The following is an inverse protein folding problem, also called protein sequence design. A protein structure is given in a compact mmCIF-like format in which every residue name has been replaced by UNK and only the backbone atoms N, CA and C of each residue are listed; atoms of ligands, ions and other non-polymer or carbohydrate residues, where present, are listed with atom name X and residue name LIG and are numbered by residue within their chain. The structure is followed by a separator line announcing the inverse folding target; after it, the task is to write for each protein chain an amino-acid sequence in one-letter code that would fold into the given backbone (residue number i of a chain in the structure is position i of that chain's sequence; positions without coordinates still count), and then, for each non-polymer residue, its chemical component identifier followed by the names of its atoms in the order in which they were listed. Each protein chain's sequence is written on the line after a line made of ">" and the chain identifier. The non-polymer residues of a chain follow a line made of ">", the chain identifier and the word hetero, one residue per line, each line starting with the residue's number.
data_IF_111986623398
#
_entry.id   IF_111986623398
#
_cell.length_a   1.000
_cell.length_b   1.000
_cell.length_c   1.000
_cell.angle_alpha   90.00
_cell.angle_beta   90.00
_cell.angle_gamma   90.00
#
_symmetry.space_group_name_H-M   'P 1'
#
loop_
_entity.id
_entity.type
_entity.pdbx_description
1 polymer ?
#
# COMPACT_ATOMS: atom_id res chain seq x y z
N UNK A 1 -19.17 0.86 19.61
CA UNK A 1 -18.25 0.67 19.20
C UNK A 1 -18.42 0.85 17.68
N UNK A 2 -17.59 2.48 17.51
CA UNK A 2 -18.13 2.49 15.78
C UNK A 2 -17.09 2.07 15.21
N UNK A 3 -17.07 1.02 14.21
CA UNK A 3 -16.52 0.33 13.06
C UNK A 3 -15.95 1.36 12.31
N UNK A 4 -13.84 2.00 12.49
CA UNK A 4 -13.59 3.10 11.80
C UNK A 4 -13.49 1.92 10.67
N UNK A 5 -14.15 2.90 9.48
CA UNK A 5 -14.10 1.82 7.84
C UNK A 5 -12.52 1.96 7.64
N UNK A 6 -12.16 0.44 7.43
CA UNK A 6 -11.25 0.02 7.05
C UNK A 6 -10.58 0.27 5.56
N UNK A 7 -9.76 0.95 5.34
CA UNK A 7 -8.91 1.15 3.90
C UNK A 7 -8.61 0.03 3.43
N UNK A 8 -9.29 -0.48 1.80
CA UNK A 8 -8.77 -1.66 1.04
C UNK A 8 -8.05 -1.51 0.12
N UNK A 9 -6.58 -1.36 -0.66
CA UNK A 9 -6.07 -1.31 -1.56
C UNK A 9 -5.98 -2.51 -1.82
N UNK A 10 -6.09 -2.68 -3.31
CA UNK A 10 -6.59 -4.22 -4.27
C UNK A 10 -5.50 -3.81 -5.58
N UNK A 11 -4.32 -4.63 -5.54
CA UNK A 11 -3.59 -5.02 -6.50
C UNK A 11 -3.33 -6.22 -7.05
N UNK A 12 -3.24 -5.80 -8.52
CA UNK A 12 -2.85 -7.28 -9.71
C UNK A 12 -1.38 -7.69 -9.42
N UNK A 13 -1.18 -8.82 -9.35
CA UNK A 13 0.33 -9.73 -9.27
C UNK A 13 0.69 -11.09 -10.00
N UNK A 14 1.78 -11.18 -10.99
CA UNK A 14 2.00 -12.07 -11.33
C UNK A 14 2.40 -12.94 -10.61
N UNK A 15 1.54 -14.75 -10.37
CA UNK A 15 2.21 -15.41 -9.07
C UNK A 15 2.75 -16.31 -9.09
N UNK A 16 3.63 -16.81 -10.62
CA UNK A 16 5.06 -16.97 -11.03
C UNK A 16 6.08 -16.56 -10.89
N UNK A 17 6.48 -15.45 -10.69
CA UNK A 17 7.49 -15.09 -10.89
C UNK A 17 8.21 -14.24 -9.65
N UNK A 18 7.94 -14.87 -8.38
CA UNK A 18 8.40 -14.61 -7.52
C UNK A 18 8.23 -12.80 -6.96
N UNK A 19 7.34 -12.17 -8.16
CA UNK A 19 7.35 -10.79 -7.53
C UNK A 19 6.10 -10.80 -6.79
N UNK A 20 6.07 -9.99 -5.61
CA UNK A 20 5.09 -9.68 -5.06
C UNK A 20 4.51 -7.97 -4.60
N UNK A 21 3.94 -7.80 -4.44
CA UNK A 21 3.56 -6.21 -3.87
C UNK A 21 3.90 -6.69 -2.03
N UNK A 22 4.63 -5.48 -1.81
CA UNK A 22 5.27 -5.48 -0.43
C UNK A 22 4.68 -4.25 0.16
N UNK A 23 4.15 -3.64 1.36
CA UNK A 23 4.05 -2.94 2.25
C UNK A 23 4.97 -2.67 3.30
N UNK A 24 6.26 -2.07 2.77
CA UNK A 24 7.22 -1.52 4.51
C UNK A 24 6.85 -0.03 4.87
N UNK A 25 6.79 -0.03 6.45
CA UNK A 25 6.89 1.45 7.20
C UNK A 25 7.33 2.01 6.88
N UNK A 26 8.47 1.90 6.30
CA UNK A 26 9.42 2.97 6.08
C UNK A 26 9.56 3.49 4.61
N UNK A 27 9.16 2.70 3.56
CA UNK A 27 8.55 3.38 2.51
C UNK A 27 7.40 4.42 2.95
N UNK A 28 6.83 4.53 4.30
CA UNK A 28 5.39 5.16 4.32
C UNK A 28 5.58 5.48 5.43
N UNK A 29 6.66 6.74 6.13
CA UNK A 29 7.11 6.82 7.46
C UNK A 29 6.15 7.90 8.18
N UNK A 30 5.44 8.63 7.10
CA UNK A 30 4.65 9.74 8.00
C UNK A 30 2.61 9.44 7.63
N UNK A 31 3.14 8.20 7.46
CA UNK A 31 1.44 7.61 7.34
C UNK A 31 0.93 7.33 8.52
N UNK A 32 -0.24 8.05 8.85
CA UNK A 32 -1.38 7.67 9.86
C UNK A 32 -2.13 6.26 9.61
N UNK A 33 -1.82 5.49 9.19
CA UNK A 33 -2.48 4.34 8.88
C UNK A 33 -1.77 3.21 8.65
N UNK A 34 -2.09 2.13 9.52
CA UNK A 34 -1.41 1.20 10.09
C UNK A 34 -2.12 -0.08 9.34
N UNK A 35 -1.13 -1.37 8.54
CA UNK A 35 -1.27 -2.20 7.70
C UNK A 35 -1.91 -3.18 8.53
N UNK A 36 -3.47 -3.85 8.61
CA UNK A 36 -3.51 -4.89 9.71
C UNK A 36 -3.86 -6.08 9.12
N UNK A 37 -3.83 -5.99 7.72
CA UNK A 37 -4.19 -7.29 6.92
C UNK A 37 -3.61 -7.15 5.40
N UNK A 38 -2.80 -8.26 5.49
CA UNK A 38 -2.74 -8.51 3.45
C UNK A 38 -2.80 -10.03 3.53
N UNK A 39 -3.50 -10.18 1.90
CA UNK A 39 -4.19 -11.65 2.09
C UNK A 39 -3.71 -11.17 0.23
N UNK A 40 -3.80 -12.43 -0.70
CA UNK A 40 -3.62 -12.77 -1.85
C UNK A 40 -4.08 -14.52 -2.24
N UNK A 41 -4.65 -13.79 -2.86
CA UNK A 41 -6.15 -15.05 -4.43
C UNK A 41 -5.35 -14.88 -5.45
N UNK A 42 -5.40 -15.89 -6.08
CA UNK A 42 -5.56 -16.49 -7.33
C UNK A 42 -6.77 -16.17 -8.28
N UNK A 43 -6.52 -15.34 -9.04
CA UNK A 43 -7.94 -15.12 -10.16
C UNK A 43 -8.25 -16.59 -10.76
N UNK A 44 -9.57 -17.01 -10.88
CA UNK A 44 -10.20 -18.17 -11.57
C UNK A 44 -9.53 -18.03 -12.95
N UNK A 45 -9.11 -19.45 -13.56
CA UNK A 45 -9.37 -19.06 -15.07
C UNK A 45 -7.74 -18.72 -15.44
N UNK A 46 -6.73 -18.15 -15.12
CA UNK A 46 -5.39 -18.19 -14.97
C UNK A 46 -4.55 -19.46 -15.60
N UNK A 47 -5.45 -20.20 -15.31
CA UNK A 47 -4.06 -21.74 -15.06
C UNK A 47 -2.46 -21.61 -14.51
N UNK A 48 -1.87 -22.44 -14.51
CA UNK A 48 -1.01 -22.50 -13.77
C UNK A 48 0.22 -21.47 -13.76
N UNK A 49 0.82 -20.97 -12.94
CA UNK A 49 1.18 -19.62 -13.10
C UNK A 49 0.75 -18.45 -13.60
N UNK A 50 -0.67 -18.62 -13.23
CA UNK A 50 -1.70 -17.27 -13.45
C UNK A 50 -1.62 -16.09 -12.52
N UNK A 51 -1.63 -15.28 -12.83
CA UNK A 51 -1.78 -13.79 -12.04
C UNK A 51 -3.07 -14.15 -11.13
N UNK A 52 -3.14 -13.17 -9.95
CA UNK A 52 -3.73 -12.74 -8.89
C UNK A 52 -3.91 -11.53 -8.47
N UNK A 53 -4.39 -11.67 -6.99
CA UNK A 53 -4.50 -10.00 -6.41
C UNK A 53 -4.61 -10.14 -5.22
N UNK A 54 -3.43 -8.91 -4.52
CA UNK A 54 -3.25 -8.99 -3.46
C UNK A 54 -3.89 -7.56 -2.95
N UNK A 55 -4.77 -7.95 -1.64
CA UNK A 55 -5.48 -6.93 -0.71
C UNK A 55 -4.54 -6.73 0.24
N UNK A 56 -4.27 -5.31 0.65
CA UNK A 56 -4.10 -4.80 1.54
C UNK A 56 -5.26 -3.99 2.49
N UNK A 57 -4.98 -4.30 3.70
CA UNK A 57 -6.16 -3.81 4.34
C UNK A 57 -5.41 -2.63 5.35
N UNK A 58 -5.86 -1.03 5.50
CA UNK A 58 -5.26 -0.39 6.78
C UNK A 58 -6.67 -0.06 7.17
N UNK A 59 -6.13 0.65 8.68
CA UNK A 59 -6.96 1.22 9.42
C UNK A 59 -6.25 2.62 9.94
N UNK A 60 -6.92 4.04 10.35
CA UNK A 60 -6.58 4.93 10.57
C UNK A 60 -5.92 4.79 12.07
N UNK A 61 -4.99 5.55 12.25
CA UNK A 61 -3.91 5.36 13.88
C UNK A 61 -4.51 6.52 14.57
N UNK A 62 -5.15 7.48 14.13
CA UNK A 62 -5.53 8.44 14.56
C UNK A 62 -7.04 8.56 15.14
N UNK A 63 -7.72 8.81 16.42
CA UNK A 63 -8.86 9.00 16.41
C UNK A 63 -9.73 10.05 15.80
N UNK A 64 -10.31 9.53 14.53
CA UNK A 64 -11.17 10.23 13.48
C UNK A 64 -12.27 11.17 14.59
N UNK A 65 -13.24 10.79 15.40
CA UNK A 65 -14.07 11.57 16.33
C UNK A 65 -13.68 12.57 17.66
N UNK A 66 -12.15 12.28 18.09
CA UNK A 66 -11.95 13.35 18.68
C UNK A 66 -11.18 14.34 18.60
N UNK A 67 -10.66 13.69 16.60
CA UNK A 67 -10.22 15.27 16.11
C UNK A 67 -10.92 16.07 15.15
N UNK A 68 -12.27 15.57 15.08
CA UNK A 68 -13.49 16.33 14.45
C UNK A 68 -13.88 17.91 14.51
N UNK A 69 -12.71 18.44 14.70
CA UNK A 69 -12.99 20.17 14.03
C UNK A 69 -12.59 19.95 12.77
N UNK A 70 -13.79 20.51 12.04
CA UNK A 70 -13.58 20.31 10.57
C UNK A 70 -12.15 21.29 9.84
N UNK A 71 -11.92 21.48 10.70
CA UNK A 71 -10.35 22.06 10.32
C UNK A 71 -9.62 21.50 10.14
N UNK A 72 -9.74 20.07 10.21
CA UNK A 72 -8.34 19.00 10.34
C UNK A 72 -8.67 18.05 9.25
N UNK A 73 -9.58 18.27 8.62
CA UNK A 73 -10.29 17.46 7.11
C UNK A 73 -10.48 17.97 5.95
N UNK A 74 -10.08 17.40 4.77
CA UNK A 74 -9.72 15.98 4.39
C UNK A 74 -8.54 15.85 5.17
N UNK A 75 -7.92 14.85 5.59
CA UNK A 75 -6.33 14.77 5.36
C UNK A 75 -6.18 13.25 4.80
N UNK A 76 -5.03 13.82 3.73
CA UNK A 76 -4.63 13.30 2.76
C UNK A 76 -3.59 12.68 3.45
N UNK A 77 -3.49 11.18 3.02
CA UNK A 77 -2.68 9.89 3.46
C UNK A 77 -1.87 9.09 2.60
N UNK A 78 -0.81 9.11 2.61
CA UNK A 78 0.09 8.46 1.65
C UNK A 78 0.23 7.03 1.68
N UNK A 79 0.43 6.10 1.00
CA UNK A 79 0.62 4.65 1.00
C UNK A 79 1.76 4.18 0.13
N UNK A 80 3.19 4.03 -0.02
CA UNK A 80 4.03 3.51 -0.60
C UNK A 80 3.69 2.17 -0.87
N UNK A 81 3.64 1.44 -2.13
CA UNK A 81 3.82 0.18 -2.13
C UNK A 81 4.83 -0.33 -3.08
N UNK A 82 5.83 -1.38 -3.12
CA UNK A 82 6.93 -1.52 -3.62
C UNK A 82 6.12 -3.09 -4.65
N UNK A 83 6.24 -3.38 -5.65
CA UNK A 83 6.10 -4.67 -6.36
C UNK A 83 8.14 -5.08 -6.98
N UNK A 84 8.26 -6.35 -6.21
CA UNK A 84 9.61 -6.87 -6.26
C UNK A 84 10.00 -8.04 -5.48
N UNK A 85 11.17 -9.04 -5.52
CA UNK A 85 11.11 -9.98 -5.10
C UNK A 85 11.46 -9.54 -3.52
N UNK A 86 10.74 -9.86 -2.73
CA UNK A 86 10.54 -9.78 -1.13
C UNK A 86 12.10 -9.86 -0.95
N UNK A 87 12.82 -10.83 -1.23
CA UNK A 87 14.42 -10.79 -0.48
C UNK A 87 14.99 -9.68 -0.95
N UNK A 88 15.32 -9.43 -1.98
CA UNK A 88 15.65 -8.43 -2.66
C UNK A 88 15.29 -6.68 -2.36
N UNK A 89 13.75 -6.16 -1.57
CA UNK A 89 13.69 -5.18 -0.66
C UNK A 89 14.82 -4.78 -0.03
N UNK A 90 15.33 -5.29 1.51
CA UNK A 90 16.14 -5.01 1.79
C UNK A 90 17.43 -4.76 1.45
N UNK A 91 17.75 -5.26 0.42
CA UNK A 91 19.00 -4.85 -0.43
C UNK A 91 19.06 -3.46 -0.76
N UNK A 92 17.69 -2.83 -1.55
CA UNK A 92 17.83 -1.73 -1.78
C UNK A 92 17.12 -0.75 -1.02
N UNK A 93 16.31 -0.87 0.05
CA UNK A 93 15.92 0.04 0.69
C UNK A 93 16.89 0.79 1.97
N UNK A 94 16.92 2.00 1.47
CA UNK A 94 17.85 3.24 2.51
C UNK A 94 17.17 3.07 3.94
N UNK A 95 17.64 3.20 4.95
CA UNK A 95 17.19 3.58 6.33
C UNK A 95 16.18 4.84 6.51
N UNK A 96 16.00 5.27 5.95
CA UNK A 96 14.93 6.45 6.03
C UNK A 96 14.20 6.48 4.92
N UNK A 97 14.00 5.26 4.50
CA UNK A 97 12.79 4.88 3.67
C UNK A 97 12.45 4.90 1.96
N UNK A 98 13.85 5.19 1.52
CA UNK A 98 14.16 5.63 0.28
C UNK A 98 15.03 3.93 -0.41
N UNK A 99 14.54 3.99 -1.69
CA UNK A 99 14.63 3.04 -2.77
C UNK A 99 16.19 3.65 -3.21
N UNK A 100 17.10 3.20 -3.08
CA UNK A 100 18.79 3.31 -4.02
C UNK A 100 18.24 2.76 -5.05
N UNK A 101 17.64 3.60 -5.89
CA UNK A 101 17.69 3.50 -7.41
C UNK A 101 18.99 3.11 -7.92
N UNK A 102 20.57 3.96 -7.66
CA UNK A 102 21.52 3.85 -8.25
C UNK A 102 22.03 1.74 -8.07
N UNK A 103 21.83 1.70 -6.52
CA UNK A 103 22.25 0.01 -6.36
C UNK A 103 21.34 -0.55 -6.84
N UNK A 104 20.14 -0.52 -7.01
CA UNK A 104 19.38 -1.52 -8.08
C UNK A 104 19.36 -1.46 -9.19
N UNK A 105 19.78 -0.82 -9.99
CA UNK A 105 20.35 -1.00 -11.29
C UNK A 105 21.56 -1.71 -11.30
N UNK A 106 22.45 -1.52 -10.32
CA UNK A 106 23.80 -2.34 -10.35
C UNK A 106 23.71 -3.57 -9.71
N UNK A 107 22.73 -3.81 -9.36
CA UNK A 107 22.22 -5.39 -8.96
C UNK A 107 21.69 -5.92 -9.93
N UNK A 108 20.68 -5.16 -11.06
CA UNK A 108 19.81 -5.86 -11.87
C UNK A 108 18.36 -6.01 -11.37
N UNK A 109 18.59 -5.43 -10.69
CA UNK A 109 16.69 -5.34 -9.61
C UNK A 109 16.29 -4.65 -10.45
N UNK A 110 14.58 -5.45 -10.72
CA UNK A 110 13.91 -4.97 -11.39
C UNK A 110 12.80 -4.64 -10.35
N UNK A 111 11.77 -3.01 -10.07
CA UNK A 111 10.85 -3.16 -9.20
C UNK A 111 10.05 -2.11 -9.54
N UNK A 112 8.53 -2.19 -8.83
CA UNK A 112 8.03 -0.89 -9.93
C UNK A 112 7.42 -0.26 -7.91
N UNK A 113 7.17 1.05 -8.05
CA UNK A 113 6.49 1.83 -7.47
C UNK A 113 5.27 2.52 -7.48
N UNK A 114 4.46 1.87 -6.66
CA UNK A 114 2.97 2.32 -6.58
C UNK A 114 2.41 3.31 -5.55
N UNK A 115 2.75 4.65 -5.67
CA UNK A 115 2.09 5.78 -4.52
C UNK A 115 0.37 5.90 -4.83
N UNK A 116 0.28 5.81 -3.15
CA UNK A 116 -1.19 6.30 -3.26
C UNK A 116 -1.47 6.70 -2.33
N UNK A 117 -2.60 7.94 -2.90
CA UNK A 117 -3.10 9.01 -1.88
C UNK A 117 -4.50 8.52 -1.41
N UNK A 118 -4.77 8.61 -0.23
CA UNK A 118 -6.41 8.11 0.54
C UNK A 118 -6.94 9.61 1.42
N UNK A 119 -7.35 9.86 0.84
CA UNK A 119 -7.89 11.17 0.95
C UNK A 119 -9.12 10.64 2.05
N UNK A 120 -9.20 11.06 3.21
CA UNK A 120 -10.10 10.54 4.35
C UNK A 120 -10.96 12.01 4.36
N UNK A 121 -12.42 12.07 4.43
CA UNK A 121 -13.11 13.14 4.39
C UNK A 121 -14.11 12.80 5.38
N UNK A 122 -14.11 13.78 6.29
CA UNK A 122 -15.49 13.74 7.54
C UNK A 122 -16.90 13.61 6.57
N UNK A 123 -17.66 12.42 6.06
CA UNK A 123 -19.00 12.12 5.60
C UNK A 123 -19.57 11.02 6.04
N UNK A 124 -20.52 10.85 5.65
CA UNK A 124 -21.53 9.43 5.77
C UNK A 124 -20.69 8.15 4.87
N UNK A 125 -20.12 7.64 5.06
CA UNK A 125 -19.59 6.56 4.77
C UNK A 125 -19.78 6.15 2.78
N UNK A 126 -18.85 7.31 2.17
CA UNK A 126 -19.20 7.18 0.40
C UNK A 126 -17.13 7.03 0.43
N UNK A 127 -17.35 5.74 -0.09
CA UNK A 127 -15.96 4.94 -1.24
C UNK A 127 -15.33 5.94 -1.40
N UNK A 128 -14.03 6.15 -1.24
CA UNK A 128 -12.99 6.59 -2.09
C UNK A 128 -12.27 6.09 -3.27
N UNK A 129 -12.38 6.66 -4.66
CA UNK A 129 -11.78 6.16 -5.36
C UNK A 129 -10.15 6.42 -5.91
N UNK A 130 -9.08 6.34 -5.65
CA UNK A 130 -8.04 6.59 -6.45
C UNK A 130 -7.69 7.15 -7.90
N UNK A 131 -7.22 8.08 -7.99
CA UNK A 131 -6.48 8.08 -9.32
C UNK A 131 -5.40 7.94 -9.65
N UNK A 132 -4.95 7.19 -10.55
CA UNK A 132 -3.58 6.88 -11.42
C UNK A 132 -3.12 7.96 -12.37
N UNK A 133 -1.99 8.59 -12.26
CA UNK A 133 -1.71 9.10 -13.41
C UNK A 133 -0.62 8.48 -14.32
#
# INVERSE_FOLDING_TARGET
>A
MTNLDTLRVLLYEAGSTGYTWVYNTQLTPDSDLDMIKTTYRELPGEGLGGGGKRTFIFEPTFDVFADANQDNFPKSQFVQLIYIQPWMLDQILLPDGTIDAALAEQLEIEYFLADITVEITLGQSNWCRGKWQ
#
